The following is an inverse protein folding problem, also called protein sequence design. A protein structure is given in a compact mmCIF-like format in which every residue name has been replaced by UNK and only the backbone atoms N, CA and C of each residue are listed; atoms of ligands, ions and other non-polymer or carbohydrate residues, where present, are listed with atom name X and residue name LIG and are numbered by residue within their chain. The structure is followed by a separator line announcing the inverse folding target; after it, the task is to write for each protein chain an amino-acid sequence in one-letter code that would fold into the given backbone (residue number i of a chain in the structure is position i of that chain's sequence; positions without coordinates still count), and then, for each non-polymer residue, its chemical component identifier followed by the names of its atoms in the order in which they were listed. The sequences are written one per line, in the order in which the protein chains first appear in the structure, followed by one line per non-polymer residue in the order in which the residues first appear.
data_IF_751558651072
#
_entry.id   IF_751558651072
#
_cell.length_a   1.000
_cell.length_b   1.000
_cell.length_c   1.000
_cell.angle_alpha   90.00
_cell.angle_beta   90.00
_cell.angle_gamma   90.00
#
_symmetry.space_group_name_H-M   'P 1'
#
loop_
_entity.id
_entity.type
_entity.pdbx_description
1 polymer ?
#
# COMPACT_ATOMS: atom_id res chain seq x y z
N UNK A 1 -4.10 15.74 -4.93
CA UNK A 1 -2.78 16.05 -4.99
C UNK A 1 -2.04 14.91 -4.57
N UNK A 2 -2.64 14.48 -3.13
CA UNK A 2 -1.57 13.03 -2.96
C UNK A 2 -1.28 12.02 -3.62
N UNK A 3 -1.66 11.53 -4.86
CA UNK A 3 -0.44 10.72 -5.54
C UNK A 3 0.27 11.16 -6.68
N UNK A 4 0.51 12.59 -6.32
CA UNK A 4 1.55 13.09 -7.18
C UNK A 4 2.93 12.46 -5.88
N UNK A 5 2.50 12.52 -5.09
CA UNK A 5 4.20 12.67 -4.09
C UNK A 5 4.43 11.16 -3.52
N UNK A 6 3.29 10.06 -3.87
CA UNK A 6 3.27 8.84 -4.22
C UNK A 6 3.97 8.25 -5.33
N UNK A 7 3.67 8.72 -6.20
CA UNK A 7 4.31 8.56 -7.27
C UNK A 7 5.44 9.06 -7.52
N UNK A 8 6.19 10.39 -7.27
CA UNK A 8 7.65 10.72 -7.59
C UNK A 8 8.09 9.86 -6.08
N UNK A 9 7.59 9.41 -4.65
CA UNK A 9 8.39 8.37 -4.01
C UNK A 9 9.04 7.05 -4.34
N UNK A 10 7.80 6.24 -5.51
CA UNK A 10 8.02 5.52 -6.16
C UNK A 10 9.19 5.25 -7.27
N UNK A 11 8.55 6.47 -7.55
CA UNK A 11 9.29 6.89 -8.97
C UNK A 11 11.06 6.99 -8.51
N UNK A 12 11.78 7.31 -7.36
CA UNK A 12 12.73 7.77 -6.60
C UNK A 12 13.49 6.53 -6.49
N UNK A 13 12.77 5.49 -5.79
CA UNK A 13 12.76 3.72 -4.99
C UNK A 13 13.38 3.19 -6.37
N UNK A 14 12.49 3.35 -7.19
CA UNK A 14 12.93 2.30 -9.04
C UNK A 14 14.29 2.90 -9.63
N UNK A 15 14.60 4.10 -9.29
CA UNK A 15 15.37 4.61 -9.76
C UNK A 15 17.22 4.70 -8.69
N UNK A 16 16.98 3.99 -7.53
CA UNK A 16 17.86 3.60 -6.64
C UNK A 16 18.50 2.03 -6.73
N UNK A 17 19.87 1.92 -7.29
CA UNK A 17 19.84 0.37 -8.03
C UNK A 17 20.32 0.20 -6.37
N UNK A 18 20.06 0.30 -5.03
CA UNK A 18 20.36 -0.71 -4.11
C UNK A 18 18.83 -0.87 -3.32
N UNK A 19 17.64 -0.39 -3.78
CA UNK A 19 16.56 -0.77 -3.24
C UNK A 19 16.01 -2.17 -4.09
N UNK A 20 15.32 -3.40 -3.98
CA UNK A 20 14.94 -4.00 -4.94
C UNK A 20 13.38 -4.08 -4.47
N UNK A 21 13.22 -3.87 -3.14
CA UNK A 21 11.58 -4.16 -2.83
C UNK A 21 10.91 -2.99 -2.23
N UNK A 22 9.45 -2.79 -2.61
CA UNK A 22 8.87 -1.45 -1.74
C UNK A 22 7.70 -2.08 -1.36
N UNK A 23 7.48 -1.83 0.26
CA UNK A 23 5.97 -2.40 0.67
C UNK A 23 5.56 -1.15 1.43
N UNK A 24 4.08 -1.58 1.71
CA UNK A 24 2.85 -0.31 1.80
C UNK A 24 1.67 -1.15 2.95
N UNK A 25 1.61 -0.44 3.85
CA UNK A 25 0.19 -1.15 4.22
C UNK A 25 -0.89 0.21 3.32
N UNK A 26 -2.09 -1.06 3.54
CA UNK A 26 -2.93 0.28 2.92
C UNK A 26 -4.69 -0.04 3.93
N UNK A 27 -5.42 0.55 4.69
CA UNK A 27 -6.74 -0.17 5.09
C UNK A 27 -7.45 -0.72 3.74
N UNK A 28 -8.46 -1.50 4.40
CA UNK A 28 -8.86 -2.75 3.98
C UNK A 28 -10.17 -1.80 3.15
N UNK A 29 -10.55 -0.55 3.74
CA UNK A 29 -11.77 0.05 3.54
C UNK A 29 -11.69 1.42 2.60
N UNK A 30 -10.02 1.53 2.13
CA UNK A 30 -9.53 2.52 1.17
C UNK A 30 -9.34 1.88 -0.07
N UNK A 31 -10.70 1.67 -0.82
CA UNK A 31 -10.76 1.12 -2.07
C UNK A 31 -9.83 2.02 -3.12
N UNK A 32 -10.06 3.39 -3.39
CA UNK A 32 -9.22 3.87 -4.55
C UNK A 32 -7.80 3.78 -4.08
N UNK A 33 -6.49 4.01 -3.00
CA UNK A 33 -5.70 3.72 -2.40
C UNK A 33 -5.07 2.31 -3.16
N UNK A 34 -6.14 1.14 -2.83
CA UNK A 34 -5.73 -0.46 -3.11
C UNK A 34 -5.46 -0.40 -4.81
N UNK A 35 -6.63 0.07 -5.36
CA UNK A 35 -6.81 0.46 -7.11
C UNK A 35 -5.64 1.14 -7.53
N UNK A 36 -5.17 2.16 -6.92
CA UNK A 36 -3.83 3.16 -7.29
C UNK A 36 -3.06 1.78 -7.11
N UNK A 37 -2.64 1.80 -6.26
CA UNK A 37 -1.64 0.41 -6.08
C UNK A 37 -1.48 -0.63 -7.08
N UNK A 38 -2.52 -1.12 -7.23
CA UNK A 38 -2.41 -2.31 -7.96
C UNK A 38 -2.73 -2.02 -9.42
N UNK A 39 -2.69 -0.63 -9.75
CA UNK A 39 -2.50 0.45 -10.97
C UNK A 39 -0.60 0.56 -11.51
N UNK A 40 -0.38 0.72 -10.07
CA UNK A 40 1.07 0.69 -10.70
C UNK A 40 2.26 -0.34 -9.69
N UNK A 41 2.01 -1.22 -10.18
CA UNK A 41 2.45 -2.95 -10.35
C UNK A 41 2.26 -3.33 -9.20
N UNK A 42 1.81 -2.81 -7.91
CA UNK A 42 1.88 -3.27 -6.15
C UNK A 42 1.01 -4.75 -6.21
N UNK A 43 1.20 -5.58 -5.93
CA UNK A 43 0.58 -6.66 -5.07
C UNK A 43 0.35 -7.11 -3.62
N UNK A 44 -1.01 -7.80 -3.86
CA UNK A 44 -1.37 -7.95 -2.01
C UNK A 44 -0.18 -9.17 -1.26
N UNK A 45 0.18 -8.48 -0.66
CA UNK A 45 1.38 -9.90 0.40
C UNK A 45 0.77 -10.37 1.19
N UNK A 46 0.25 -9.82 2.10
CA UNK A 46 -0.46 -11.06 3.40
C UNK A 46 -1.78 -9.41 3.71
N UNK A 47 -2.46 -9.98 4.32
CA UNK A 47 -3.75 -9.13 5.22
C UNK A 47 -4.05 -9.33 6.92
N UNK A 48 -3.24 -8.33 7.36
CA UNK A 48 -3.81 -8.64 9.05
C UNK A 48 -5.42 -8.15 9.29
N UNK A 49 -5.81 -9.38 9.51
CA UNK A 49 -7.26 -9.34 10.20
C UNK A 49 -8.00 -8.56 11.19
N UNK A 50 -8.63 -8.46 11.32
CA UNK A 50 -8.89 -7.15 12.79
C UNK A 50 -7.70 -6.01 13.09
N UNK A 51 -7.09 -5.48 12.35
CA UNK A 51 -5.61 -5.11 13.19
C UNK A 51 -6.26 -4.11 13.52
N UNK A 52 -7.12 -2.94 12.96
CA UNK A 52 -7.64 -1.66 13.75
C UNK A 52 -9.11 -1.33 14.21
N UNK A 53 -9.20 -1.57 15.99
CA UNK A 53 -10.48 -1.47 15.67
C UNK A 53 -11.24 0.17 15.89
N UNK A 54 -12.05 0.41 14.89
CA UNK A 54 -13.04 1.84 14.74
C UNK A 54 -13.96 2.10 15.64
N UNK A 55 -14.82 1.43 16.20
CA UNK A 55 -16.02 1.42 17.57
C UNK A 55 -15.89 -0.16 17.53
N UNK A 56 -16.79 -0.55 18.52
CA UNK A 56 -17.11 -1.66 19.56
C UNK A 56 -17.42 -3.05 18.55
N UNK A 57 -17.73 -2.45 17.01
CA UNK A 57 -18.63 -3.88 16.47
C UNK A 57 -17.90 -3.72 15.25
N UNK A 58 -16.84 -2.61 14.94
CA UNK A 58 -16.11 -2.44 13.52
C UNK A 58 -14.64 -2.21 14.06
N UNK A 59 -13.80 -3.25 12.98
CA UNK A 59 -12.74 -3.50 12.54
C UNK A 59 -12.07 -3.11 11.27
N UNK A 60 -10.93 -2.69 11.00
CA UNK A 60 -10.58 -2.83 9.56
C UNK A 60 -9.04 -3.16 10.01
N UNK A 61 -8.98 -4.28 8.20
CA UNK A 61 -7.98 -5.00 7.82
C UNK A 61 -7.04 -3.72 7.72
N UNK A 62 -5.03 -4.50 7.90
CA UNK A 62 -4.31 -3.81 7.34
C UNK A 62 -3.86 -4.95 5.88
N UNK A 63 -4.27 -4.48 4.95
CA UNK A 63 -3.25 -4.71 3.77
C UNK A 63 -2.08 -4.17 3.51
N UNK A 64 -0.72 -5.45 3.70
CA UNK A 64 0.32 -5.52 3.30
C UNK A 64 0.24 -5.67 1.74
N UNK A 65 0.82 -4.78 0.83
CA UNK A 65 1.32 -4.63 -0.54
C UNK A 65 2.49 -4.38 -0.72
N UNK A 66 3.54 -4.80 -2.18
CA UNK A 66 4.35 -4.70 -2.53
C UNK A 66 4.48 -4.86 -3.46
N UNK A 67 5.78 -4.41 -4.42
CA UNK A 67 6.58 -4.37 -5.85
C UNK A 67 7.78 -4.79 -5.43
N UNK A 68 8.36 -5.42 -6.61
CA UNK A 68 10.22 -5.38 -7.10
C UNK A 68 10.25 -4.54 -7.62
N UNK A 69 11.42 -3.83 -7.67
CA UNK A 69 11.98 -2.94 -8.64
C UNK A 69 13.33 -2.99 -9.34
#
# INVERSE_FOLDING_TARGET
MGNLLLKEVFAWAEQNLLIEKVSLGVFSTNQSAIVLYKNMGFVEERRKIKEFKLNDNQYIDDILMYKFV
#
